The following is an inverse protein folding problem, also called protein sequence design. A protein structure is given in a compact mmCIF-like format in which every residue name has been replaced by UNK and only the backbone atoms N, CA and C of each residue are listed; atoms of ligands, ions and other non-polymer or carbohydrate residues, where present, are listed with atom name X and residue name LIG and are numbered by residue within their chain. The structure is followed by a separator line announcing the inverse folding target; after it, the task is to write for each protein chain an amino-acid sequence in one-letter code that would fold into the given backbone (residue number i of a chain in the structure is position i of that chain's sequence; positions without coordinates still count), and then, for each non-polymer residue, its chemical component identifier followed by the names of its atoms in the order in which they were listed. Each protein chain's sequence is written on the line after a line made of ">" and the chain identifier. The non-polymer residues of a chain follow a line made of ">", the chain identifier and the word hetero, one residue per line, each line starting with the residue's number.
data_IF_069556860051
#
_entry.id   IF_069556860051
#
_cell.length_a   1.000
_cell.length_b   1.000
_cell.length_c   1.000
_cell.angle_alpha   90.00
_cell.angle_beta   90.00
_cell.angle_gamma   90.00
#
_symmetry.space_group_name_H-M   'P 1'
#
loop_
_entity.id
_entity.type
_entity.pdbx_description
1 polymer ?
#
# COMPACT_ATOMS: atom_id res chain seq x y z
N UNK A 1 0.52 -8.52 10.95
CA UNK A 1 1.63 -8.40 10.43
C UNK A 1 1.40 -8.83 8.89
N UNK A 2 1.01 -7.57 8.06
CA UNK A 2 1.04 -8.20 6.42
C UNK A 2 2.01 -8.34 5.73
N UNK A 3 1.28 -9.34 4.85
CA UNK A 3 2.32 -9.68 4.07
C UNK A 3 2.96 -8.95 3.11
N UNK A 4 4.45 -8.97 2.51
CA UNK A 4 4.83 -8.38 1.20
C UNK A 4 3.82 -7.96 0.37
N UNK A 5 3.40 -8.95 -0.15
CA UNK A 5 2.38 -8.81 -1.43
C UNK A 5 1.17 -8.13 -1.13
N UNK A 6 1.13 -8.08 0.06
CA UNK A 6 -0.39 -7.57 0.60
C UNK A 6 -0.23 -5.99 0.83
N UNK A 7 1.01 -5.28 1.05
CA UNK A 7 1.49 -4.29 1.30
C UNK A 7 1.66 -3.58 -0.13
N UNK A 8 1.83 -4.42 -0.97
CA UNK A 8 2.01 -4.22 -2.95
C UNK A 8 0.74 -4.07 -3.39
N UNK A 9 -0.06 -4.86 -3.29
CA UNK A 9 -2.06 -4.74 -3.78
C UNK A 9 -2.21 -3.45 -3.18
N UNK A 10 -1.60 -3.32 -2.27
CA UNK A 10 -2.70 -2.08 -1.10
C UNK A 10 -1.86 -0.75 -1.62
N UNK A 11 -0.76 -0.74 -1.89
CA UNK A 11 0.08 0.70 -3.11
C UNK A 11 -0.46 0.57 -4.35
N UNK A 12 -0.55 -0.35 -5.31
CA UNK A 12 -1.02 -0.31 -6.48
C UNK A 12 -2.61 -0.04 -6.67
N UNK A 13 -3.25 -0.55 -5.26
CA UNK A 13 -4.95 0.24 -5.41
C UNK A 13 -5.00 1.16 -4.86
N UNK A 14 -4.35 1.86 -4.32
CA UNK A 14 -3.90 3.47 -4.09
C UNK A 14 -3.46 4.22 -4.89
N UNK A 15 -2.58 3.78 -5.67
CA UNK A 15 -2.08 4.37 -7.00
C UNK A 15 -2.99 4.68 -8.28
N UNK A 16 -3.69 3.14 -8.05
CA UNK A 16 -4.84 2.89 -9.25
C UNK A 16 -6.13 3.74 -8.65
N UNK A 17 -6.66 3.93 -7.64
CA UNK A 17 -7.97 4.47 -7.13
C UNK A 17 -7.17 6.26 -6.71
N UNK A 18 -6.31 6.76 -7.62
CA UNK A 18 -5.72 8.06 -7.09
C UNK A 18 -5.13 8.82 -5.80
N UNK A 19 -4.55 8.14 -5.58
CA UNK A 19 -4.40 8.27 -3.62
C UNK A 19 -5.41 8.62 -2.94
N UNK A 20 -6.27 7.87 -3.25
CA UNK A 20 -7.28 7.72 -2.40
C UNK A 20 -7.43 6.95 -0.95
N UNK A 21 -6.76 7.16 -0.23
CA UNK A 21 -6.81 6.76 1.30
C UNK A 21 -8.25 5.41 1.24
N UNK A 22 -8.82 5.99 1.42
CA UNK A 22 -10.20 5.81 2.09
C UNK A 22 -10.86 4.70 1.20
N UNK A 23 -10.58 4.89 0.21
CA UNK A 23 -11.56 3.95 -1.57
C UNK A 23 -10.23 2.35 -0.64
N UNK A 24 -8.91 2.79 -0.82
CA UNK A 24 -8.11 1.61 -0.37
C UNK A 24 -8.53 0.75 0.18
N UNK A 25 -9.00 1.10 1.65
CA UNK A 25 -9.43 0.84 2.87
C UNK A 25 -10.67 0.27 2.89
N UNK A 26 -11.89 0.67 2.37
CA UNK A 26 -13.02 0.15 2.20
C UNK A 26 -12.72 -1.05 1.06
N UNK A 27 -12.05 -0.72 0.14
CA UNK A 27 -11.94 -2.16 -1.01
C UNK A 27 -11.18 -3.28 -0.36
N UNK A 28 -10.45 -3.16 0.20
CA UNK A 28 -9.42 -3.96 1.25
C UNK A 28 -10.06 -4.21 2.47
N UNK A 29 -10.85 -4.01 3.22
CA UNK A 29 -10.77 -3.91 4.77
C UNK A 29 -9.69 -3.85 5.74
N UNK A 30 -8.54 -3.86 4.55
CA UNK A 30 -7.12 -3.51 6.07
C UNK A 30 -6.29 -2.71 4.35
N UNK A 31 -5.14 -1.69 4.98
CA UNK A 31 -4.43 -1.53 5.95
C UNK A 31 -5.05 -0.24 6.80
N UNK A 32 -4.83 0.23 7.62
CA UNK A 32 -4.80 1.52 8.13
C UNK A 32 -4.68 2.19 7.66
N UNK A 33 -4.88 3.56 7.30
CA UNK A 33 -4.42 4.47 7.23
C UNK A 33 -2.90 4.99 6.97
N UNK A 34 -2.28 5.06 8.58
CA UNK A 34 -0.82 5.21 8.75
C UNK A 34 0.07 4.49 7.53
N UNK A 35 -0.45 2.95 7.74
CA UNK A 35 0.65 1.90 7.40
C UNK A 35 0.46 2.18 5.72
N UNK A 36 -0.94 2.74 5.06
CA UNK A 36 -0.67 2.67 3.53
C UNK A 36 0.56 4.02 2.96
N UNK A 37 0.46 4.89 4.09
CA UNK A 37 1.28 6.22 4.10
C UNK A 37 2.44 5.71 3.58
N UNK A 38 3.16 4.95 5.34
CA UNK A 38 4.21 4.38 5.59
C UNK A 38 4.72 3.57 3.68
N UNK A 39 3.86 2.10 3.41
CA UNK A 39 4.01 1.95 2.25
C UNK A 39 3.99 2.37 1.06
N UNK A 40 3.17 3.72 0.53
CA UNK A 40 3.48 4.53 -0.24
C UNK A 40 5.06 5.10 -0.16
N UNK A 41 4.96 5.85 0.89
CA UNK A 41 6.09 6.38 0.92
C UNK A 41 7.64 5.33 0.57
N UNK A 42 7.61 3.74 1.49
CA UNK A 42 8.74 2.86 0.94
C UNK A 42 8.82 2.54 -0.57
N UNK A 43 7.58 2.91 -1.00
CA UNK A 43 7.72 2.69 -2.57
C UNK A 43 8.06 3.59 -3.08
N UNK A 44 7.87 4.57 -2.89
CA UNK A 44 8.15 5.91 -3.73
C UNK A 44 9.22 6.53 -3.78
N UNK A 45 10.60 6.15 -2.29
CA UNK A 45 11.68 6.11 -2.26
C UNK A 45 12.51 5.47 -2.84
N UNK A 46 12.21 4.10 -3.64
CA UNK A 46 13.18 3.86 -4.32
C UNK A 46 14.04 2.38 -4.29
N UNK A 47 12.99 1.40 -3.88
CA UNK A 47 13.95 0.01 -3.72
C UNK A 47 12.48 -0.93 -4.18
N UNK A 48 13.41 -1.70 -5.31
CA UNK A 48 12.54 -3.14 -5.53
C UNK A 48 13.08 -3.39 -3.81
N UNK A 49 11.09 -3.52 -3.83
CA UNK A 49 10.61 -4.39 -3.21
C UNK A 49 11.66 -5.44 -2.60
N UNK A 50 12.11 -6.32 -1.72
CA UNK A 50 13.17 -7.06 -1.33
C UNK A 50 12.51 -8.67 -1.44
N UNK A 51 12.67 -8.83 -2.51
CA UNK A 51 12.25 -10.41 -2.50
C UNK A 51 12.87 -11.00 -1.77
N UNK A 52 12.75 -11.45 -0.79
CA UNK A 52 12.60 -12.45 0.28
C UNK A 52 12.35 -13.95 0.03
#
# INVERSE_FOLDING_TARGET
>A
MYSYEDRIRAVKLYEKLGKRTGATIRQLGYPTKNALKSWHREFEQGHELPVG
#
